data_IF_572876019448
#
_entry.id   IF_572876019448
#
_cell.length_a   1.000
_cell.length_b   1.000
_cell.length_c   1.000
_cell.angle_alpha   90.00
_cell.angle_beta   90.00
_cell.angle_gamma   90.00
#
_symmetry.space_group_name_H-M   'P 1'
#
loop_
_entity.id
_entity.type
_entity.pdbx_description
1 polymer ?
#
# COMPACT_ATOMS: atom_id res chain seq x y z
N UNK A 1 9.79 -0.41 -10.67
CA UNK A 1 10.10 -0.32 -9.29
C UNK A 1 10.14 -1.65 -8.55
N UNK A 2 10.89 -2.18 -8.02
CA UNK A 2 11.42 -3.73 -7.94
C UNK A 2 11.09 -3.47 -6.31
N UNK A 3 10.29 -4.07 -5.91
CA UNK A 3 10.09 -3.99 -4.64
C UNK A 3 10.50 -5.58 -4.40
N UNK A 4 10.76 -5.22 -2.56
CA UNK A 4 11.63 -6.79 -1.84
C UNK A 4 10.52 -7.50 -1.53
N UNK A 5 9.14 -7.20 -1.56
CA UNK A 5 8.00 -7.79 -1.30
C UNK A 5 6.85 -7.96 -2.51
N UNK A 6 6.85 -9.32 -2.85
CA UNK A 6 5.57 -9.54 -4.22
C UNK A 6 4.30 -8.92 -3.61
N UNK A 7 4.17 -9.36 -2.09
CA UNK A 7 2.99 -8.76 -1.56
C UNK A 7 2.62 -7.19 -1.63
N UNK A 8 3.77 -6.26 -1.26
CA UNK A 8 3.82 -5.39 -1.16
C UNK A 8 3.46 -4.68 -2.56
N UNK A 9 3.98 -5.43 -3.63
CA UNK A 9 4.01 -4.87 -4.89
C UNK A 9 2.50 -5.04 -5.58
N UNK A 10 1.89 -6.21 -5.27
CA UNK A 10 0.26 -5.84 -5.39
C UNK A 10 -0.02 -5.32 -4.60
N UNK A 11 -0.06 -5.00 -3.55
CA UNK A 11 -1.05 -3.74 -2.82
C UNK A 11 -0.60 -2.48 -3.16
N UNK A 12 0.37 -1.87 -3.55
CA UNK A 12 0.85 -0.96 -4.34
C UNK A 12 -0.14 -0.91 -5.86
N UNK A 13 0.29 -2.16 -6.75
CA UNK A 13 -0.75 -1.82 -7.61
C UNK A 13 -2.29 -1.82 -7.74
N UNK A 14 -2.89 -2.33 -6.71
CA UNK A 14 -4.32 -2.45 -6.51
C UNK A 14 -4.58 -0.94 -5.91
N UNK A 15 -4.02 -0.47 -5.10
CA UNK A 15 -4.45 0.62 -4.19
C UNK A 15 -4.07 1.65 -5.88
N UNK A 16 -2.93 1.67 -6.71
CA UNK A 16 -3.12 2.66 -8.00
C UNK A 16 -3.74 2.89 -8.69
N UNK A 17 -5.05 1.99 -8.64
CA UNK A 17 -6.29 1.86 -9.76
C UNK A 17 -7.14 2.89 -9.34
N UNK A 18 -7.05 2.90 -7.75
CA UNK A 18 -8.39 3.66 -7.26
C UNK A 18 -8.21 5.34 -8.12
N UNK A 19 -9.36 5.83 -8.81
CA UNK A 19 -9.19 7.37 -8.94
C UNK A 19 -8.57 8.07 -8.56
N UNK A 20 -7.46 9.30 -9.01
CA UNK A 20 -7.03 10.05 -8.34
C UNK A 20 -5.54 9.23 -7.05
N UNK A 21 -5.00 8.10 -7.46
CA UNK A 21 -4.13 7.50 -6.54
C UNK A 21 -3.41 7.16 -7.15
N UNK A 22 -2.02 7.91 -7.92
CA UNK A 22 -0.78 7.44 -8.08
C UNK A 22 0.10 6.80 -7.73
N UNK A 23 1.15 5.50 -8.43
CA UNK A 23 2.41 5.01 -7.61
C UNK A 23 2.32 5.04 -6.74
N UNK A 24 3.00 6.63 -6.70
CA UNK A 24 3.88 7.04 -5.59
C UNK A 24 2.97 7.78 -4.07
N UNK A 25 1.87 8.07 -4.33
CA UNK A 25 0.62 8.14 -3.27
C UNK A 25 0.15 6.82 -2.68
N UNK A 26 -0.02 5.81 -3.48
CA UNK A 26 -0.25 4.41 -3.12
C UNK A 26 0.89 4.08 -2.42
N UNK A 27 2.21 3.98 -2.42
CA UNK A 27 3.12 2.94 -1.64
C UNK A 27 3.09 3.83 -0.35
N UNK A 28 3.15 5.60 -0.41
CA UNK A 28 3.08 5.76 0.60
C UNK A 28 2.14 5.31 1.41
N UNK A 29 0.74 5.28 0.89
CA UNK A 29 -0.67 4.96 1.74
C UNK A 29 -0.32 3.60 2.55
N UNK A 30 0.34 2.28 1.45
CA UNK A 30 0.21 1.21 1.99
C UNK A 30 1.72 1.16 3.15
N UNK A 31 2.54 1.68 3.31
CA UNK A 31 3.95 1.85 4.47
C UNK A 31 3.26 2.32 5.48
N UNK A 32 1.92 3.81 5.23
CA UNK A 32 1.54 4.57 6.26
C UNK A 32 0.74 3.21 7.80
N UNK A 33 -0.45 2.26 6.30
CA UNK A 33 -1.14 1.05 6.92
C UNK A 33 -0.10 -0.01 7.40
N UNK A 34 1.30 -0.12 7.09
CA UNK A 34 1.79 -1.30 8.07
C UNK A 34 2.44 -0.46 8.97
N UNK A 35 2.50 0.75 9.47
CA UNK A 35 3.27 1.29 10.51
C UNK A 35 1.89 1.58 11.58
N UNK A 36 0.50 1.93 11.31
CA UNK A 36 -0.44 1.84 12.13
C UNK A 36 -0.60 0.70 13.29
N UNK A 37 -0.93 1.00 14.52
CA UNK A 37 -1.33 -0.01 15.25
C UNK A 37 -2.42 -1.32 14.73
N UNK A 38 -1.70 -2.40 14.82
CA UNK A 38 -2.62 -3.70 14.99
C UNK A 38 -4.29 -3.33 15.73
N UNK A 39 -4.72 -2.56 16.31
CA UNK A 39 -5.91 -1.83 16.93
C UNK A 39 -7.02 -1.18 15.55
N UNK A 40 -6.74 -0.76 14.73
CA UNK A 40 -6.97 -0.19 13.75
C UNK A 40 -7.12 -1.19 12.18
N UNK A 41 -6.44 -2.07 11.97
CA UNK A 41 -6.54 -3.48 10.87
C UNK A 41 -7.17 -4.29 11.44
N UNK A 42 -8.32 -4.74 11.46
CA UNK A 42 -9.83 -5.60 11.85
C UNK A 42 -8.96 -7.19 11.16
N UNK A 43 -8.83 -8.33 11.46
CA UNK A 43 -8.71 -9.10 11.07
C UNK A 43 -9.57 -9.55 9.95
#
# INVERSE_FOLDING_TARGET
MNFSSKLLENAVNEMSQLPGIGKRTALRLVLFLLQQPKSQTKD
#
